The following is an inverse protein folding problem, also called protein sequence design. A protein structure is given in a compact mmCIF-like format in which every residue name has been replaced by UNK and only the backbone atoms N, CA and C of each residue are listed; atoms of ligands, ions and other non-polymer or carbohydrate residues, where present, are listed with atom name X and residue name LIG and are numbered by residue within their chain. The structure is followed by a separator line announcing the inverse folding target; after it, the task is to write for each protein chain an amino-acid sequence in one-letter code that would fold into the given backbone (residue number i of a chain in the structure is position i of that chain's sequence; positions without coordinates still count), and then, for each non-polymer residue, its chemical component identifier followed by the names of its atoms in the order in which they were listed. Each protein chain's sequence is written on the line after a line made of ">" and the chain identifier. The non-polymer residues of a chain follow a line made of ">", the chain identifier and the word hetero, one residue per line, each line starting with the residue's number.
data_IF_486636813905
#
_entry.id   IF_486636813905
#
_cell.length_a   1.000
_cell.length_b   1.000
_cell.length_c   1.000
_cell.angle_alpha   90.00
_cell.angle_beta   90.00
_cell.angle_gamma   90.00
#
_symmetry.space_group_name_H-M   'P 1'
#
loop_
_entity.id
_entity.type
_entity.pdbx_description
1 polymer ?
#
# COMPACT_ATOMS: atom_id res chain seq x y z
N UNK A 1 3.27 9.90 45.05
CA UNK A 1 3.01 11.13 45.38
C UNK A 1 4.07 11.93 45.39
N UNK A 2 4.16 12.93 45.19
CA UNK A 2 5.04 14.06 45.38
C UNK A 2 4.63 15.23 46.33
N UNK A 3 4.70 14.94 47.63
CA UNK A 3 4.41 15.45 48.98
C UNK A 3 4.63 16.84 48.69
N UNK A 4 5.40 17.50 48.29
CA UNK A 4 6.04 18.91 48.60
C UNK A 4 5.28 19.54 47.24
N UNK A 5 4.79 18.99 45.62
CA UNK A 5 4.75 20.20 44.69
C UNK A 5 5.85 20.11 44.02
N UNK A 6 6.77 19.33 43.65
CA UNK A 6 8.27 19.64 43.08
C UNK A 6 7.88 19.13 41.73
N UNK A 7 8.43 19.82 40.65
CA UNK A 7 8.59 19.03 39.15
C UNK A 7 9.70 17.74 39.33
N UNK A 8 8.95 16.89 38.39
CA UNK A 8 9.90 16.06 37.98
C UNK A 8 10.01 16.33 36.66
N UNK A 9 11.50 16.18 36.50
CA UNK A 9 12.10 16.58 34.96
C UNK A 9 12.26 14.90 34.55
N UNK A 10 11.65 14.65 33.62
CA UNK A 10 11.70 13.52 32.53
C UNK A 10 13.00 13.93 31.51
N UNK A 11 13.16 14.73 31.24
CA UNK A 11 14.24 15.44 29.50
C UNK A 11 14.79 14.69 29.77
N UNK A 12 15.78 13.98 30.31
CA UNK A 12 16.62 12.93 30.60
C UNK A 12 16.31 11.01 29.98
N UNK A 13 14.84 11.06 30.14
CA UNK A 13 14.23 9.80 29.42
C UNK A 13 13.24 10.04 28.40
N UNK A 14 13.16 11.30 27.58
CA UNK A 14 12.68 11.42 26.64
C UNK A 14 13.76 11.87 25.49
N UNK A 15 14.66 11.06 25.66
CA UNK A 15 15.65 10.66 24.37
C UNK A 15 15.16 10.16 23.39
N UNK A 16 14.33 10.94 22.11
CA UNK A 16 13.82 10.36 21.21
C UNK A 16 15.62 10.26 19.75
N UNK A 17 16.35 9.71 20.63
CA UNK A 17 17.35 9.68 19.85
C UNK A 17 17.34 7.99 19.10
N UNK A 18 16.33 7.11 18.80
CA UNK A 18 15.98 5.94 18.56
C UNK A 18 16.81 6.32 17.21
N UNK A 19 17.40 6.23 17.07
CA UNK A 19 18.08 5.85 15.53
C UNK A 19 17.66 4.67 14.79
N UNK A 20 16.29 4.08 14.59
CA UNK A 20 15.85 3.07 14.31
C UNK A 20 16.06 2.83 12.74
N UNK A 21 16.99 2.27 11.96
CA UNK A 21 17.05 2.20 10.76
C UNK A 21 16.18 0.71 10.16
N UNK A 22 15.73 0.60 9.22
CA UNK A 22 15.67 -0.90 8.72
C UNK A 22 16.68 -1.84 8.86
N UNK A 23 16.62 -2.95 9.67
CA UNK A 23 17.62 -4.12 10.06
C UNK A 23 17.61 -4.96 8.97
N UNK A 24 16.48 -4.97 8.44
CA UNK A 24 15.99 -6.28 7.66
C UNK A 24 14.63 -6.02 6.87
N UNK A 25 14.57 -6.26 5.71
CA UNK A 25 13.07 -6.34 4.90
C UNK A 25 13.04 -7.24 3.68
N UNK A 26 11.81 -8.13 4.24
CA UNK A 26 11.76 -9.24 2.94
C UNK A 26 10.21 -8.80 2.42
N UNK A 27 9.83 -9.42 1.25
CA UNK A 27 8.93 -9.63 0.54
C UNK A 27 8.73 -10.94 0.53
N UNK A 28 7.69 -12.00 0.77
CA UNK A 28 7.16 -13.15 0.81
C UNK A 28 5.46 -13.37 0.38
N UNK A 29 5.78 -13.61 -1.10
CA UNK A 29 4.05 -13.15 -1.71
C UNK A 29 3.41 -11.63 -1.86
N UNK A 30 2.63 -11.36 -0.94
CA UNK A 30 1.91 -9.72 -1.09
C UNK A 30 2.62 -9.32 0.75
N UNK A 31 3.21 -10.49 1.39
CA UNK A 31 3.18 -9.73 2.32
C UNK A 31 4.77 -9.16 2.12
N UNK A 32 4.92 -7.80 2.96
CA UNK A 32 6.20 -6.80 3.28
C UNK A 32 6.15 -7.17 4.68
N UNK A 33 7.29 -7.34 4.65
CA UNK A 33 7.81 -7.75 6.10
C UNK A 33 8.90 -6.56 6.56
N UNK A 34 8.68 -5.63 7.85
CA UNK A 34 9.96 -4.75 7.84
C UNK A 34 10.44 -4.66 9.42
N UNK A 35 11.69 -5.25 9.43
CA UNK A 35 12.50 -4.86 10.83
C UNK A 35 13.29 -3.83 11.01
N UNK A 36 12.99 -3.00 11.89
CA UNK A 36 13.58 -2.26 12.85
C UNK A 36 14.29 -2.37 13.73
N UNK A 37 15.98 -1.54 13.26
CA UNK A 37 17.06 -1.60 14.18
C UNK A 37 16.60 -1.29 15.61
N UNK A 38 16.96 -2.70 16.47
CA UNK A 38 16.18 -2.11 18.42
C UNK A 38 14.50 -2.18 18.39
N UNK A 39 13.80 -2.02 17.34
CA UNK A 39 12.68 -2.26 17.37
C UNK A 39 11.99 -3.36 16.77
N UNK A 40 10.72 -3.34 16.77
CA UNK A 40 9.67 -4.49 16.33
C UNK A 40 9.52 -4.89 14.88
N UNK A 41 9.41 -6.53 14.36
CA UNK A 41 9.36 -7.28 13.39
C UNK A 41 7.37 -6.24 12.95
N UNK A 42 7.49 -5.65 12.23
CA UNK A 42 5.84 -5.36 11.66
C UNK A 42 5.47 -6.18 9.92
N UNK A 43 4.61 -6.30 9.85
CA UNK A 43 4.02 -7.07 8.69
C UNK A 43 3.09 -6.54 8.12
N UNK A 44 3.32 -6.12 6.61
CA UNK A 44 1.27 -5.35 5.98
C UNK A 44 1.51 -6.22 4.90
N UNK A 45 0.17 -6.44 4.47
CA UNK A 45 -0.29 -7.27 3.05
C UNK A 45 -1.05 -6.00 2.42
N UNK A 46 0.36 -6.02 1.21
CA UNK A 46 0.22 -5.40 -0.17
C UNK A 46 -0.71 -5.70 -1.31
N UNK A 47 -1.23 -6.80 -1.19
CA UNK A 47 -2.46 -7.45 -2.20
C UNK A 47 -2.85 -6.56 -2.50
N UNK A 48 -3.83 -5.48 -1.91
CA UNK A 48 -4.67 -4.62 -1.97
C UNK A 48 -3.72 -3.35 -2.98
N UNK A 49 -2.97 -3.31 -3.00
CA UNK A 49 -2.42 -1.72 -3.10
C UNK A 49 -2.89 -1.62 -5.02
N UNK A 50 -3.12 -3.03 -6.20
CA UNK A 50 -3.23 -3.24 -7.47
C UNK A 50 -4.51 -4.09 -7.65
N UNK A 51 -5.51 -3.85 -6.77
CA UNK A 51 -6.91 -4.35 -7.05
C UNK A 51 -7.37 -3.20 -8.57
N UNK A 52 -7.32 -3.43 -9.77
CA UNK A 52 -7.42 -3.04 -10.68
C UNK A 52 -9.05 -4.19 -11.14
N UNK A 53 -9.96 -2.89 -10.87
CA UNK A 53 -11.11 -3.37 -11.00
C UNK A 53 -11.77 -3.42 -12.08
N UNK A 54 -11.36 -3.03 -13.32
CA UNK A 54 -11.53 -2.91 -14.41
C UNK A 54 -12.90 -3.52 -15.27
N UNK A 55 -13.70 -3.27 -15.42
CA UNK A 55 -14.98 -3.62 -15.86
C UNK A 55 -14.95 -3.31 -17.36
N UNK A 56 -15.07 -4.40 -18.11
CA UNK A 56 -15.25 -4.11 -19.92
C UNK A 56 -16.81 -4.85 -19.84
N UNK A 57 -17.37 -3.69 -20.44
CA UNK A 57 -18.47 -3.68 -21.24
C UNK A 57 -18.48 -3.60 -22.96
N UNK A 58 -19.66 -4.14 -23.37
CA UNK A 58 -19.69 -4.21 -25.19
C UNK A 58 -21.06 -3.83 -25.38
N UNK A 59 -20.61 -2.28 -26.29
CA UNK A 59 -22.23 -1.82 -26.77
C UNK A 59 -21.33 -1.72 -28.42
N UNK A 60 -22.55 -1.73 -29.22
CA UNK A 60 -22.57 -1.68 -30.47
C UNK A 60 -20.83 -1.39 -30.72
N UNK A 61 -20.65 -2.84 -30.67
CA UNK A 61 -19.13 -2.79 -31.36
C UNK A 61 -18.09 -2.04 -30.56
N UNK A 62 -18.19 -1.16 -29.67
CA UNK A 62 -17.31 -0.40 -28.82
C UNK A 62 -17.01 -1.29 -27.88
N UNK A 63 -15.63 -1.62 -27.33
CA UNK A 63 -15.13 -2.07 -26.04
C UNK A 63 -15.03 -0.93 -25.55
N UNK A 64 -15.56 -0.86 -24.31
CA UNK A 64 -15.36 0.02 -23.23
C UNK A 64 -14.44 -0.71 -21.61
N UNK A 65 -13.50 0.10 -21.32
CA UNK A 65 -12.76 -0.26 -20.50
C UNK A 65 -13.01 0.70 -19.45
N UNK A 66 -13.92 0.82 -18.13
CA UNK A 66 -14.44 1.27 -17.34
C UNK A 66 -12.75 2.70 -16.76
N UNK A 67 -11.69 1.95 -16.74
CA UNK A 67 -10.75 3.11 -17.01
C UNK A 67 -9.76 3.64 -18.17
N UNK A 68 -9.83 2.39 -18.55
CA UNK A 68 -9.16 2.23 -20.54
C UNK A 68 -9.64 3.21 -21.32
N UNK A 69 -10.69 3.68 -21.35
CA UNK A 69 -11.72 4.65 -22.16
C UNK A 69 -11.99 3.48 -23.25
N UNK A 70 -12.05 4.15 -24.74
CA UNK A 70 -13.01 2.73 -25.64
C UNK A 70 -12.18 2.73 -26.76
N UNK A 71 -12.30 1.36 -27.49
CA UNK A 71 -11.81 0.75 -28.54
C UNK A 71 -13.01 0.94 -29.73
N UNK A 72 -12.68 1.06 -30.55
CA UNK A 72 -13.80 0.70 -31.71
C UNK A 72 -13.81 -0.59 -32.62
N UNK A 73 -14.17 -1.72 -32.52
CA UNK A 73 -13.73 -2.81 -33.24
C UNK A 73 -14.55 -2.76 -34.78
N UNK A 74 -15.54 -1.54 -35.08
CA UNK A 74 -15.91 -1.70 -36.15
C UNK A 74 -15.43 -1.88 -37.54
N UNK A 75 -13.77 -1.83 -37.59
CA UNK A 75 -12.65 -2.35 -38.50
C UNK A 75 -12.68 -3.73 -38.48
N UNK A 76 -12.64 -4.18 -37.50
CA UNK A 76 -12.61 -5.90 -37.28
C UNK A 76 -13.41 -6.69 -37.82
N UNK A 77 -14.53 -6.36 -37.44
CA UNK A 77 -15.76 -7.18 -38.00
C UNK A 77 -16.16 -7.15 -39.18
N UNK A 78 -15.06 -7.79 -40.03
CA UNK A 78 -15.33 -8.54 -40.93
C UNK A 78 -16.21 -9.81 -40.99
N UNK A 79 -17.48 -9.46 -41.59
CA UNK A 79 -18.65 -10.15 -40.96
C UNK A 79 -19.01 -10.52 -42.97
N UNK A 80 -18.30 -11.17 -43.45
CA UNK A 80 -18.40 -11.53 -45.09
C UNK A 80 -17.90 -12.94 -44.96
N UNK A 81 -19.34 -13.73 -44.44
CA UNK A 81 -19.38 -15.17 -44.61
C UNK A 81 -20.37 -15.55 -45.30
#
# INVERSE_FOLDING_TARGET
>A
TLEDGGTVDLSNYLDNTDNQKISDFSLNGTILTITLENGNTQTVDIASSSSDDQKLSIDNNILTLEDGGTVDLSNYLDNTD
#
